data_IF_418169762228
#
_entry.id   IF_418169762228
#
_cell.length_a   1.000
_cell.length_b   1.000
_cell.length_c   1.000
_cell.angle_alpha   90.00
_cell.angle_beta   90.00
_cell.angle_gamma   90.00
#
_symmetry.space_group_name_H-M   'P 1'
#
loop_
_entity.id
_entity.type
_entity.pdbx_description
1 polymer ?
#
# COMPACT_ATOMS: atom_id res chain seq x y z
N UNK A 1 -4.63 -2.67 19.20
CA UNK A 1 -6.39 -2.43 18.91
C UNK A 1 -6.63 -2.16 20.55
N UNK A 2 -7.33 -3.04 20.70
CA UNK A 2 -8.79 -3.42 22.14
C UNK A 2 -7.53 -3.19 22.98
N UNK A 3 -6.67 -3.41 23.37
CA UNK A 3 -5.29 -3.62 24.34
C UNK A 3 -4.29 -2.27 23.95
N UNK A 4 -4.30 -1.70 22.87
CA UNK A 4 -3.31 -0.92 22.40
C UNK A 4 -3.88 -0.02 21.20
N UNK A 5 -4.59 0.66 21.71
CA UNK A 5 -5.57 1.93 20.69
C UNK A 5 -4.44 2.87 19.78
N UNK A 6 -3.33 2.97 20.11
CA UNK A 6 -2.50 3.46 19.58
C UNK A 6 -1.48 2.56 18.72
N UNK A 7 -1.97 2.44 17.41
CA UNK A 7 -1.65 1.41 16.90
C UNK A 7 -0.92 1.54 15.35
N UNK A 8 -0.19 1.32 14.74
CA UNK A 8 0.02 1.20 13.13
C UNK A 8 -0.35 -0.45 12.79
N UNK A 9 -1.38 -0.74 12.32
CA UNK A 9 -1.58 -1.57 11.31
C UNK A 9 -1.39 -1.68 10.12
N UNK A 10 -0.41 -2.65 9.66
CA UNK A 10 -0.15 -2.79 8.06
C UNK A 10 -1.01 -4.33 7.63
N UNK A 11 -2.00 -4.37 6.54
CA UNK A 11 -2.54 -4.41 5.83
C UNK A 11 -1.59 -5.02 4.30
N UNK A 12 -0.50 -6.50 4.35
CA UNK A 12 -0.14 -6.71 3.17
C UNK A 12 -1.03 -7.06 1.76
N UNK A 13 -0.50 -6.81 1.03
CA UNK A 13 -0.79 -7.31 -0.36
C UNK A 13 -2.36 -7.34 -0.59
N UNK A 14 -3.16 -6.34 -0.14
CA UNK A 14 -4.52 -6.00 0.00
C UNK A 14 -5.44 -6.89 -0.90
N UNK A 15 -4.86 -6.95 -2.30
CA UNK A 15 -5.38 -7.24 -3.71
C UNK A 15 -5.83 -9.00 -3.72
N UNK A 16 -4.94 -9.52 -2.49
CA UNK A 16 -5.40 -11.13 -2.21
C UNK A 16 -6.38 -11.24 -1.04
N UNK A 17 -6.80 -10.49 -0.99
CA UNK A 17 -8.13 -10.43 0.59
C UNK A 17 -9.13 -10.78 0.04
N UNK A 18 -9.56 -11.47 0.75
CA UNK A 18 -10.79 -12.59 0.22
C UNK A 18 -12.05 -11.45 0.51
N UNK A 19 -12.81 -11.36 -0.70
CA UNK A 19 -13.84 -10.18 -0.77
C UNK A 19 -14.69 -9.18 0.34
N UNK A 20 -14.88 -10.66 1.23
CA UNK A 20 -15.65 -9.87 2.76
C UNK A 20 -14.92 -9.05 3.55
N UNK A 21 -13.46 -9.25 3.60
CA UNK A 21 -12.51 -8.23 4.13
C UNK A 21 -13.00 -6.74 3.82
N UNK A 22 -13.62 -6.68 2.78
CA UNK A 22 -13.66 -5.37 1.90
C UNK A 22 -14.75 -4.65 2.65
N UNK A 23 -16.31 -5.69 3.13
CA UNK A 23 -17.07 -4.70 4.26
C UNK A 23 -16.69 -4.67 5.52
N UNK A 24 -15.70 -5.20 5.87
CA UNK A 24 -15.33 -4.60 7.28
C UNK A 24 -13.93 -3.78 6.95
N UNK A 25 -13.33 -3.72 6.28
CA UNK A 25 -12.70 -2.48 6.13
C UNK A 25 -13.61 -1.25 5.93
N UNK A 26 -14.51 -1.32 5.23
CA UNK A 26 -15.75 -0.08 4.89
C UNK A 26 -15.99 0.21 6.36
N UNK A 27 -16.42 0.02 6.87
CA UNK A 27 -16.69 -0.04 8.26
C UNK A 27 -15.75 0.57 9.27
N UNK A 28 -14.75 -0.14 8.99
CA UNK A 28 -13.50 0.78 9.80
C UNK A 28 -13.27 2.12 9.32
N UNK A 29 -13.25 2.57 7.79
CA UNK A 29 -12.76 3.23 7.43
C UNK A 29 -14.01 4.52 7.29
N UNK A 30 -14.95 3.90 7.63
CA UNK A 30 -16.07 4.80 7.56
C UNK A 30 -16.03 5.49 9.18
N UNK A 31 -16.45 4.47 9.89
CA UNK A 31 -16.93 4.66 11.54
C UNK A 31 -15.99 4.70 12.41
N UNK A 32 -14.72 4.92 11.56
CA UNK A 32 -13.43 4.31 13.07
C UNK A 32 -13.68 3.32 14.24
N UNK A 33 -14.63 2.29 13.72
CA UNK A 33 -14.91 1.19 15.19
C UNK A 33 -15.27 0.12 13.64
N UNK A 34 -15.46 -1.20 14.88
CA UNK A 34 -15.44 -2.53 13.92
C UNK A 34 -16.25 -2.90 15.48
N UNK A 35 -17.65 -3.49 15.37
CA UNK A 35 -18.05 -4.21 15.98
C UNK A 35 -18.08 -6.24 15.72
N UNK A 36 -17.52 -6.78 16.35
CA UNK A 36 -17.26 -7.63 16.19
C UNK A 36 -18.21 -8.79 16.83
N UNK A 37 -18.27 -10.28 16.25
CA UNK A 37 -19.28 -11.17 16.16
C UNK A 37 -19.82 -11.30 17.95
N UNK A 38 -19.06 -11.06 18.63
CA UNK A 38 -19.26 -11.19 19.95
C UNK A 38 -19.85 -10.44 20.43
N UNK A 39 -20.44 -8.73 19.65
CA UNK A 39 -21.21 -7.62 20.23
C UNK A 39 -20.10 -6.67 20.75
N UNK A 40 -18.75 -6.84 20.47
CA UNK A 40 -17.85 -5.98 21.25
C UNK A 40 -17.25 -5.01 20.23
N UNK A 41 -17.31 -3.69 20.57
CA UNK A 41 -17.12 -2.60 20.04
C UNK A 41 -15.43 -2.20 20.27
N UNK A 42 -14.81 -2.04 19.12
CA UNK A 42 -13.77 -2.13 18.60
C UNK A 42 -12.59 -0.55 18.05
N UNK A 43 -12.31 0.45 18.67
CA UNK A 43 -12.06 1.70 18.33
C UNK A 43 -10.66 1.86 17.59
N UNK A 44 -10.83 2.47 16.19
CA UNK A 44 -10.00 2.60 15.42
C UNK A 44 -9.62 4.40 15.26
N UNK A 45 -10.23 5.01 16.12
CA UNK A 45 -9.99 6.44 16.23
C UNK A 45 -8.60 7.09 15.46
N UNK A 46 -8.14 6.26 16.79
CA UNK A 46 -6.22 6.75 16.96
C UNK A 46 -5.12 5.41 16.03
N UNK A 47 -5.47 4.61 15.47
CA UNK A 47 -5.16 3.96 14.40
C UNK A 47 -4.79 4.43 13.22
N UNK A 48 -3.12 3.99 12.95
CA UNK A 48 -2.84 4.37 11.23
C UNK A 48 -2.95 3.38 10.81
N UNK A 49 -3.63 2.85 9.58
CA UNK A 49 -3.88 1.83 8.50
C UNK A 49 -2.88 2.48 7.12
N UNK A 50 -2.39 1.02 7.24
CA UNK A 50 -1.37 1.19 5.85
C UNK A 50 -1.81 -0.06 5.59
N UNK A 51 -1.86 0.39 3.99
CA UNK A 51 -2.79 -0.62 3.00
C UNK A 51 -1.03 -0.94 1.84
N UNK A 52 -0.89 -2.22 1.99
CA UNK A 52 0.31 -2.42 0.65
C UNK A 52 -0.41 -3.00 -0.56
N UNK A 53 -0.18 -2.97 -1.62
CA UNK A 53 -0.61 -3.74 -3.14
C UNK A 53 0.78 -3.84 -4.11
N UNK A 54 0.43 -4.94 -4.64
CA UNK A 54 1.36 -4.97 -5.85
C UNK A 54 0.59 -4.91 -7.37
N UNK A 55 -0.71 -4.38 -7.26
CA UNK A 55 -1.44 -3.81 -8.88
C UNK A 55 -0.60 -2.72 -9.45
N UNK A 56 -0.57 -3.35 -10.61
CA UNK A 56 -0.28 -2.58 -11.45
C UNK A 56 1.21 -2.23 -11.64
N UNK A 57 2.32 -2.74 -10.97
CA UNK A 57 3.41 -2.60 -10.76
C UNK A 57 3.82 -3.46 -11.90
N UNK A 58 4.90 -3.00 -12.74
CA UNK A 58 5.29 -3.69 -13.89
C UNK A 58 6.78 -4.86 -13.05
N UNK A 59 6.41 -5.79 -13.79
CA UNK A 59 6.59 -7.32 -13.38
C UNK A 59 8.62 -7.19 -13.55
N UNK A 60 8.99 -6.50 -14.59
CA UNK A 60 10.07 -6.15 -14.60
C UNK A 60 10.56 -4.43 -15.61
N UNK A 61 11.12 -3.56 -15.54
CA UNK A 61 11.95 -2.83 -15.43
C UNK A 61 12.61 -2.24 -16.66
N UNK A 62 12.99 -3.30 -17.58
CA UNK A 62 14.17 -3.59 -18.50
C UNK A 62 13.33 -2.60 -19.84
N UNK A 63 12.18 -2.60 -20.30
CA UNK A 63 11.47 -1.65 -21.03
C UNK A 63 11.81 -0.17 -21.15
N UNK A 64 12.00 0.87 -19.52
CA UNK A 64 12.49 1.40 -19.03
C UNK A 64 14.01 1.94 -18.91
N UNK A 65 14.52 0.87 -18.70
CA UNK A 65 16.27 0.85 -18.49
C UNK A 65 17.01 0.21 -18.80
N UNK A 66 16.31 0.33 -20.37
CA UNK A 66 17.17 -0.32 -21.74
C UNK A 66 18.32 0.89 -21.48
N UNK A 67 19.59 0.75 -21.77
CA UNK A 67 20.57 1.80 -21.36
C UNK A 67 20.68 2.66 -20.83
N UNK A 68 20.10 2.92 -19.60
CA UNK A 68 20.22 3.41 -18.23
C UNK A 68 19.94 3.00 -16.79
N UNK A 69 20.86 3.66 -16.12
CA UNK A 69 20.44 3.02 -14.41
C UNK A 69 19.57 3.44 -13.93
N UNK A 70 18.61 4.34 -14.45
CA UNK A 70 17.39 5.09 -13.39
C UNK A 70 15.99 5.22 -14.35
N UNK A 71 15.51 5.60 -13.39
CA UNK A 71 13.61 5.96 -14.61
C UNK A 71 13.69 7.18 -14.14
N UNK A 72 13.61 7.79 -15.75
CA UNK A 72 13.37 9.37 -15.78
C UNK A 72 12.46 10.03 -15.41
N UNK A 73 11.48 10.82 -15.20
CA UNK A 73 10.43 11.75 -14.81
C UNK A 73 9.58 11.06 -15.73
N UNK A 74 9.48 10.72 -17.23
CA UNK A 74 8.64 10.46 -17.97
C UNK A 74 8.16 8.56 -17.90
N UNK A 75 8.86 8.30 -17.29
CA UNK A 75 9.13 6.72 -17.44
C UNK A 75 8.54 6.49 -15.97
N UNK A 76 8.62 7.40 -15.06
CA UNK A 76 7.31 6.77 -13.42
C UNK A 76 6.12 7.80 -13.55
N UNK A 77 6.53 8.54 -14.82
CA UNK A 77 4.20 9.14 -14.66
C UNK A 77 3.80 7.99 -15.49
N UNK A 78 4.43 7.49 -17.01
CA UNK A 78 3.71 6.43 -17.45
C UNK A 78 3.64 5.37 -16.43
N UNK A 79 4.24 4.64 -15.41
CA UNK A 79 4.53 4.00 -14.50
C UNK A 79 3.29 4.03 -13.64
N UNK A 80 3.13 5.32 -13.06
CA UNK A 80 2.53 5.65 -12.33
C UNK A 80 1.11 5.80 -12.95
N UNK A 81 0.43 6.29 -13.84
CA UNK A 81 -0.55 5.97 -14.97
C UNK A 81 -1.31 4.65 -15.29
N UNK A 82 -0.26 3.72 -15.42
CA UNK A 82 -0.42 2.68 -15.37
C UNK A 82 -0.73 1.69 -14.12
N UNK A 83 -0.40 2.03 -12.68
CA UNK A 83 -0.43 1.83 -11.71
C UNK A 83 -2.08 2.22 -11.24
N UNK A 84 -2.29 3.46 -11.12
CA UNK A 84 -3.64 4.06 -11.10
C UNK A 84 -4.78 3.59 -11.76
N UNK A 85 -4.29 3.38 -13.05
CA UNK A 85 -5.09 2.53 -13.70
C UNK A 85 -5.73 1.20 -13.41
N UNK A 86 -4.82 0.27 -12.72
CA UNK A 86 -4.72 -1.12 -12.89
C UNK A 86 -5.89 -0.82 -11.24
N UNK A 87 -5.00 -0.01 -10.53
CA UNK A 87 -5.64 0.24 -8.90
C UNK A 87 -7.30 0.20 -9.08
N UNK A 88 -7.64 1.56 -9.90
CA UNK A 88 -9.11 1.74 -10.21
C UNK A 88 -9.68 0.95 -10.84
N UNK A 89 -9.57 -0.08 -12.01
CA UNK A 89 -10.46 -1.10 -12.24
C UNK A 89 -10.10 -2.52 -11.26
N UNK A 90 -9.52 -2.74 -10.35
CA UNK A 90 -9.53 -3.56 -9.34
C UNK A 90 -10.15 -3.27 -7.97
N UNK A 91 -10.12 -2.21 -7.10
CA UNK A 91 -10.22 -1.83 -5.92
C UNK A 91 -12.17 -0.84 -6.56
N UNK A 92 -12.79 -1.36 -5.46
CA UNK A 92 -14.33 -0.58 -5.78
C UNK A 92 -13.80 0.79 -5.48
N UNK A 93 -14.54 2.00 -6.12
CA UNK A 93 -14.33 3.30 -5.58
C UNK A 93 -14.88 3.54 -4.36
N UNK A 94 -15.45 3.09 -3.88
CA UNK A 94 -15.81 3.21 -2.08
C UNK A 94 -14.75 2.97 -1.38
N UNK A 95 -13.99 2.15 -1.33
CA UNK A 95 -12.81 2.10 -0.75
C UNK A 95 -12.01 3.02 -0.95
N UNK A 96 -11.31 3.30 -2.28
CA UNK A 96 -10.52 4.71 -2.50
C UNK A 96 -10.84 5.70 -2.10
N UNK A 97 -12.05 5.86 -2.11
CA UNK A 97 -12.32 7.32 -1.60
C UNK A 97 -12.82 7.40 -0.22
N UNK A 98 -12.20 6.47 0.68
CA UNK A 98 -11.96 6.31 1.90
C UNK A 98 -10.38 6.28 2.38
N UNK A 99 -9.29 6.10 1.19
CA UNK A 99 -8.15 5.86 1.66
C UNK A 99 -7.80 8.26 1.45
N UNK A 100 -7.50 8.29 2.35
CA UNK A 100 -6.57 9.39 2.97
C UNK A 100 -5.75 9.98 1.45
N UNK A 101 -4.91 9.37 1.27
CA UNK A 101 -3.40 9.15 0.37
C UNK A 101 -3.37 7.56 -0.10
N UNK A 102 -2.57 7.88 -1.30
CA UNK A 102 -2.27 6.66 -2.63
C UNK A 102 -0.29 7.02 -2.80
N UNK A 103 0.00 6.32 -1.98
CA UNK A 103 1.25 6.49 -2.09
C UNK A 103 1.88 5.41 -3.03
N UNK A 104 2.83 5.78 -4.34
CA UNK A 104 3.44 4.82 -5.53
C UNK A 104 5.05 5.16 -5.56
N UNK A 105 5.67 3.93 -5.10
CA UNK A 105 6.74 3.74 -4.56
C UNK A 105 8.23 3.80 -6.28
N UNK A 106 8.73 4.70 -6.16
CA UNK A 106 9.70 4.57 -7.05
C UNK A 106 10.86 3.45 -7.11
N UNK A 107 11.42 2.78 -8.13
CA UNK A 107 12.44 1.98 -8.05
C UNK A 107 13.53 2.33 -6.96
N UNK A 108 13.98 1.81 -6.90
CA UNK A 108 15.10 1.74 -6.28
C UNK A 108 16.46 2.17 -7.13
N UNK A 109 17.41 3.32 -6.97
CA UNK A 109 18.82 3.40 -7.89
C UNK A 109 19.81 2.83 -7.11
N UNK A 110 21.45 2.91 -7.94
CA UNK A 110 22.12 1.90 -7.23
C UNK A 110 22.82 2.62 -6.41
N UNK A 111 22.71 4.19 -6.05
CA UNK A 111 23.19 4.36 -4.47
C UNK A 111 22.28 4.28 -3.54
N UNK A 112 20.63 4.59 -3.97
CA UNK A 112 20.14 3.85 -2.82
C UNK A 112 19.84 2.17 -2.41
N UNK A 113 20.26 1.38 -3.43
CA UNK A 113 20.67 0.13 -3.29
C UNK A 113 22.09 -0.25 -2.39
N UNK A 114 23.24 0.85 -2.77
CA UNK A 114 24.12 0.21 -1.83
C UNK A 114 24.01 0.65 -0.60
N UNK A 115 23.36 2.29 0.01
CA UNK A 115 22.73 2.91 1.17
C UNK A 115 22.11 1.48 1.90
N UNK A 116 20.81 0.70 1.03
CA UNK A 116 19.91 -0.33 1.62
C UNK A 116 21.35 -1.51 2.50
N UNK A 117 22.57 -1.57 1.34
CA UNK A 117 23.44 -2.74 1.18
C UNK A 117 24.11 -2.44 2.59
N UNK A 118 24.18 -0.93 2.49
CA UNK A 118 25.48 -0.60 4.06
C UNK A 118 24.83 -0.87 5.33
N UNK A 119 22.89 -0.30 5.18
CA UNK A 119 22.50 -0.52 6.47
C UNK A 119 22.35 -1.87 6.98
N UNK A 120 21.96 -2.98 5.99
CA UNK A 120 21.86 -3.81 6.32
C UNK A 120 23.57 -5.04 7.18
N UNK A 121 23.91 -4.33 6.49
CA UNK A 121 25.70 -4.95 6.77
C UNK A 121 26.17 -4.22 8.73
N UNK A 122 26.02 -3.14 8.45
CA UNK A 122 26.49 -2.40 9.66
C UNK A 122 24.94 -2.98 11.16
N UNK A 123 24.15 -3.82 10.80
CA UNK A 123 23.64 -4.11 11.22
C UNK A 123 23.12 -5.52 11.91
N UNK A 124 24.62 -6.02 11.11
CA UNK A 124 25.09 -7.27 11.95
C UNK A 124 26.27 -7.31 12.93
#
# INVERSE_FOLDING_TARGET
>A
IYKNPNSIILFDEIEKAHPDIYNIMLQILDEGRLTDTSGKLIDFTNTIILLTSNLGCPKNYDKYLINKNYLTISDFNEINKQIKQSINEYFKPELLNRLTNILIFKSFNIDQLLLICDKFINLI
#
